data_IF_267314092829
#
_entry.id   IF_267314092829
#
_cell.length_a   1.000
_cell.length_b   1.000
_cell.length_c   1.000
_cell.angle_alpha   90.00
_cell.angle_beta   90.00
_cell.angle_gamma   90.00
#
_symmetry.space_group_name_H-M   'P 1'
#
loop_
_entity.id
_entity.type
_entity.pdbx_description
1 polymer ?
#
# COMPACT_ATOMS: atom_id res chain seq x y z
N UNK A 1 -4.20 13.94 -23.06
CA UNK A 1 -2.60 14.18 -22.77
C UNK A 1 -2.15 13.81 -21.13
N UNK A 2 -0.77 12.79 -21.01
CA UNK A 2 -0.71 11.94 -20.16
C UNK A 2 0.07 13.55 -19.31
N UNK A 3 -0.05 13.96 -18.49
CA UNK A 3 0.50 14.67 -17.70
C UNK A 3 1.83 14.04 -16.83
N UNK A 4 2.69 14.30 -16.74
CA UNK A 4 3.92 13.59 -16.48
C UNK A 4 4.41 14.36 -15.20
N UNK A 5 4.13 13.80 -14.16
CA UNK A 5 4.62 14.56 -12.66
C UNK A 5 5.78 14.52 -12.39
N UNK A 6 6.98 15.24 -12.63
CA UNK A 6 8.31 14.98 -12.62
C UNK A 6 8.59 15.35 -10.92
N UNK A 7 7.92 15.62 -10.13
CA UNK A 7 7.26 15.21 -8.72
C UNK A 7 6.12 15.02 -7.79
N UNK A 8 5.47 14.02 -7.38
CA UNK A 8 4.82 13.66 -6.64
C UNK A 8 4.38 14.01 -4.96
N UNK A 9 5.41 14.78 -4.66
CA UNK A 9 5.39 15.22 -3.39
C UNK A 9 4.20 16.18 -2.57
N UNK A 10 3.46 16.93 -4.18
CA UNK A 10 2.75 18.03 -3.70
C UNK A 10 1.25 17.20 -3.71
N UNK A 11 1.23 16.08 -4.55
CA UNK A 11 0.22 15.42 -5.07
C UNK A 11 -0.78 15.04 -3.53
N UNK A 12 -2.67 15.19 -3.43
CA UNK A 12 -2.75 14.66 -2.89
C UNK A 12 -2.82 12.85 -2.60
N UNK A 13 -3.11 12.18 -1.49
CA UNK A 13 -3.69 11.13 -2.04
C UNK A 13 -4.25 10.47 -2.91
N UNK A 14 -5.75 11.29 -2.65
CA UNK A 14 -6.87 10.85 -4.20
C UNK A 14 -5.75 11.44 -5.60
N UNK A 15 -5.01 12.30 -5.40
CA UNK A 15 -4.28 12.84 -6.95
C UNK A 15 -3.08 11.11 -6.98
N UNK A 16 -2.55 10.65 -6.03
CA UNK A 16 -1.54 9.63 -6.30
C UNK A 16 -2.39 8.40 -6.08
N UNK A 17 -3.25 8.35 -6.04
CA UNK A 17 -4.25 6.97 -6.32
C UNK A 17 -5.21 6.85 -7.34
N UNK A 18 -5.26 7.93 -8.18
CA UNK A 18 -5.54 8.30 -9.36
C UNK A 18 -4.72 7.62 -10.23
N UNK A 19 -3.39 8.41 -10.24
CA UNK A 19 -2.17 7.80 -11.25
C UNK A 19 -2.14 6.82 -10.84
N UNK A 20 -1.60 6.15 -9.77
CA UNK A 20 -1.59 5.08 -9.54
C UNK A 20 -2.68 3.63 -10.27
N UNK A 21 -3.37 3.91 -10.15
CA UNK A 21 -4.70 3.57 -10.89
C UNK A 21 -5.34 3.58 -12.28
N UNK A 22 -4.00 4.66 -12.85
CA UNK A 22 -4.53 5.00 -14.36
C UNK A 22 -5.78 5.67 -14.43
N UNK A 23 -6.32 6.07 -13.38
CA UNK A 23 -7.54 6.59 -13.44
C UNK A 23 -7.91 8.22 -14.08
N UNK A 24 -9.18 8.52 -14.53
CA UNK A 24 -9.39 10.02 -14.92
C UNK A 24 -10.04 10.48 -13.34
N UNK A 25 -9.47 11.94 -13.80
CA UNK A 25 -10.28 13.07 -12.55
C UNK A 25 -11.27 12.56 -11.65
N UNK A 26 -12.32 12.34 -12.68
CA UNK A 26 -13.28 12.19 -11.92
C UNK A 26 -13.95 10.49 -12.27
N UNK A 27 -12.67 9.89 -11.93
CA UNK A 27 -13.37 8.62 -12.03
C UNK A 27 -13.86 7.82 -10.93
N UNK A 28 -15.40 7.26 -10.81
CA UNK A 28 -16.06 7.00 -9.89
C UNK A 28 -15.42 5.81 -9.06
N UNK A 29 -14.25 4.98 -9.55
CA UNK A 29 -14.00 3.94 -8.98
C UNK A 29 -12.52 4.83 -7.65
N UNK A 30 -12.12 6.05 -7.98
CA UNK A 30 -11.09 7.01 -6.96
C UNK A 30 -12.58 6.88 -6.07
N UNK A 31 -13.23 7.71 -6.71
CA UNK A 31 -14.15 8.67 -5.46
C UNK A 31 -14.52 7.55 -4.70
N UNK A 32 -14.89 6.20 -4.94
CA UNK A 32 -15.70 5.54 -4.14
C UNK A 32 -15.15 4.61 -3.13
N UNK A 33 -13.72 4.50 -3.55
CA UNK A 33 -12.35 4.41 -2.60
C UNK A 33 -11.63 5.43 -1.40
N UNK A 34 -11.75 6.58 -2.12
CA UNK A 34 -11.62 7.57 -1.48
C UNK A 34 -12.94 7.67 -0.12
N UNK A 35 -14.07 6.77 -0.46
CA UNK A 35 -15.18 7.39 0.58
C UNK A 35 -15.21 6.40 1.31
N UNK A 36 -14.76 5.03 0.90
CA UNK A 36 -14.66 4.10 1.67
C UNK A 36 -13.30 4.11 2.74
N UNK A 37 -12.20 4.11 2.04
CA UNK A 37 -11.05 4.04 3.28
C UNK A 37 -10.51 5.55 2.76
N UNK A 38 -11.07 6.31 4.38
CA UNK A 38 -11.00 7.37 4.59
C UNK A 38 -9.31 7.74 4.68
N UNK A 39 -8.74 6.99 5.02
CA UNK A 39 -7.08 7.01 5.65
C UNK A 39 -6.62 6.29 5.15
N UNK A 40 -5.37 6.29 4.46
CA UNK A 40 -4.32 5.51 3.95
C UNK A 40 -4.09 4.14 4.77
N UNK A 41 -3.85 4.02 6.27
CA UNK A 41 -4.20 3.32 7.18
C UNK A 41 -5.53 1.84 7.00
N UNK A 42 -6.93 2.69 6.75
CA UNK A 42 -8.05 2.05 6.29
C UNK A 42 -7.21 1.32 5.28
N UNK A 43 -6.84 2.05 4.10
CA UNK A 43 -6.82 1.39 2.93
C UNK A 43 -5.48 0.10 3.07
N UNK A 44 -4.54 0.42 3.47
CA UNK A 44 -4.02 -0.79 4.23
C UNK A 44 -4.11 -2.21 5.02
N UNK A 45 -5.16 -1.89 5.62
CA UNK A 45 -6.13 -2.83 5.73
C UNK A 45 -7.08 -3.53 4.99
N UNK A 46 -6.80 -3.35 4.17
CA UNK A 46 -7.97 -3.49 3.08
C UNK A 46 -8.08 -4.60 2.44
N UNK A 47 -9.12 -5.78 2.21
CA UNK A 47 -9.10 -6.93 1.71
C UNK A 47 -9.08 -6.85 0.48
N UNK A 48 -8.66 -8.25 -0.73
CA UNK A 48 -9.29 -8.01 -2.08
C UNK A 48 -10.81 -8.28 -1.85
N UNK A 49 -11.67 -9.01 -1.38
CA UNK A 49 -12.78 -9.00 -1.46
C UNK A 49 -13.37 -8.04 -1.45
N UNK A 50 -13.26 -6.76 -0.40
CA UNK A 50 -13.77 -5.25 0.27
C UNK A 50 -12.90 -4.30 -1.38
N UNK A 51 -12.06 -4.40 -1.79
CA UNK A 51 -11.41 -4.01 -3.29
C UNK A 51 -12.00 -4.38 -4.18
N UNK A 52 -12.62 -5.87 -4.65
CA UNK A 52 -13.11 -6.15 -5.85
C UNK A 52 -15.08 -5.54 -5.77
N UNK A 53 -15.18 -5.72 -4.89
CA UNK A 53 -16.57 -4.91 -4.70
C UNK A 53 -16.90 -3.50 -5.45
N UNK A 54 -15.90 -2.81 -5.43
CA UNK A 54 -16.08 -1.73 -5.78
C UNK A 54 -15.86 -1.88 -7.08
N UNK A 55 -17.04 -1.24 -7.86
CA UNK A 55 -17.52 -1.19 -9.22
C UNK A 55 -16.12 -0.49 -9.81
N UNK A 56 -16.07 -1.08 -10.95
CA UNK A 56 -14.65 -0.78 -12.37
C UNK A 56 -13.16 -1.28 -11.83
N UNK A 57 -13.32 -1.06 -10.73
CA UNK A 57 -11.75 -1.57 -10.10
C UNK A 57 -11.49 -2.89 -10.66
N UNK A 58 -12.11 -3.70 -10.63
CA UNK A 58 -11.57 -5.19 -10.98
C UNK A 58 -10.52 -5.98 -10.31
N UNK A 59 -10.29 -7.12 -10.92
CA UNK A 59 -9.19 -7.70 -9.45
C UNK A 59 -7.96 -7.80 -10.22
N UNK A 60 -7.48 -7.35 -11.34
CA UNK A 60 -5.98 -6.73 -11.78
C UNK A 60 -5.81 -5.43 -10.97
N UNK A 61 -6.75 -4.35 -10.63
CA UNK A 61 -6.63 -2.99 -10.21
C UNK A 61 -6.41 -3.79 -8.29
N UNK A 62 -7.17 -4.10 -8.01
CA UNK A 62 -7.18 -4.84 -6.75
C UNK A 62 -5.60 -5.07 -6.33
N UNK A 63 -5.62 -6.24 -7.17
CA UNK A 63 -3.91 -7.02 -6.83
C UNK A 63 -2.88 -6.06 -7.18
N UNK A 64 -3.16 -5.15 -7.33
CA UNK A 64 -2.15 -4.05 -7.60
C UNK A 64 -2.07 -2.97 -6.57
N UNK A 65 -3.18 -2.70 -5.91
CA UNK A 65 -3.28 -1.91 -4.35
C UNK A 65 -2.64 -2.78 -3.56
N UNK A 66 -2.73 -4.14 -3.48
CA UNK A 66 -2.60 -4.84 -2.28
C UNK A 66 -0.65 -4.86 -2.57
N UNK A 67 -0.69 -5.35 -3.61
CA UNK A 67 0.93 -5.75 -3.89
C UNK A 67 1.51 -3.97 -3.25
N UNK A 68 1.30 -2.83 -4.11
CA UNK A 68 1.67 -1.48 -4.07
C UNK A 68 1.38 -1.85 -1.80
N UNK A 69 1.15 -1.99 -1.49
CA UNK A 69 0.59 -1.68 0.19
C UNK A 69 1.39 -2.50 0.94
N UNK A 70 1.59 -4.01 0.32
CA UNK A 70 2.93 -4.67 0.81
C UNK A 70 4.21 -4.50 1.22
N UNK A 71 3.79 -3.56 -0.21
CA UNK A 71 5.55 -3.34 -0.52
C UNK A 71 5.73 -1.92 0.29
N UNK A 72 5.31 -1.39 0.57
CA UNK A 72 5.33 -0.04 1.69
C UNK A 72 5.29 -0.45 2.97
N UNK A 73 4.39 -1.72 3.00
CA UNK A 73 4.93 -2.53 4.20
C UNK A 73 6.09 -3.04 4.90
N UNK A 74 6.77 -3.34 3.82
CA UNK A 74 8.01 -4.29 3.60
C UNK A 74 9.69 -3.03 3.56
N UNK A 75 9.32 -1.84 3.01
CA UNK A 75 10.17 -0.66 3.35
C UNK A 75 10.34 -0.16 3.93
N UNK A 76 9.07 -0.02 5.09
CA UNK A 76 9.09 0.61 5.82
C UNK A 76 8.88 -0.61 7.11
N UNK A 77 8.95 -1.72 7.12
CA UNK A 77 9.11 -2.90 8.19
C UNK A 77 10.76 -2.48 8.51
N UNK A 78 10.81 -2.86 9.99
CA UNK A 78 12.12 -2.35 10.53
C UNK A 78 13.15 -3.64 9.99
N UNK A 79 14.36 -3.71 9.44
CA UNK A 79 15.47 -4.40 9.09
C UNK A 79 14.82 -6.10 10.28
N UNK A 80 14.36 -6.72 8.96
CA UNK A 80 14.19 -8.01 9.82
C UNK A 80 15.30 -8.75 10.10
N UNK A 81 16.05 -8.54 11.81
CA UNK A 81 17.11 -8.65 12.47
C UNK A 81 17.62 -10.25 11.64
N UNK A 82 18.16 -10.49 10.95
CA UNK A 82 18.95 -10.83 10.03
C UNK A 82 18.79 -12.07 10.94
N UNK A 83 18.21 -13.49 10.86
CA UNK A 83 17.22 -14.36 11.28
C UNK A 83 18.52 -14.89 12.32
N UNK A 84 18.56 -14.30 13.84
CA UNK A 84 19.57 -14.34 14.65
C UNK A 84 20.28 -15.53 14.85
N UNK A 85 20.94 -16.05 14.33
CA UNK A 85 21.84 -17.30 14.06
C UNK A 85 22.01 -17.98 15.10
N UNK A 86 21.59 -18.43 15.70
CA UNK A 86 22.04 -18.96 17.70
C UNK A 86 22.90 -19.59 17.13
N UNK A 87 24.33 -19.62 17.12
CA UNK A 87 25.47 -19.89 16.98
C UNK A 87 26.19 -20.52 18.07
N UNK A 88 25.79 -19.83 19.42
CA UNK A 88 26.18 -20.22 20.79
C UNK A 88 25.25 -19.34 22.23
N UNK A 89 25.50 -20.16 22.96
CA UNK A 89 24.22 -20.03 24.18
C UNK A 89 24.47 -18.79 24.05
N UNK A 90 25.70 -17.99 24.34
CA UNK A 90 25.80 -16.32 24.70
C UNK A 90 24.94 -15.76 23.70
N UNK A 91 24.35 -15.65 22.69
CA UNK A 91 23.36 -14.88 21.03
C UNK A 91 22.05 -14.84 21.92
N UNK A 92 21.52 -15.82 23.06
CA UNK A 92 20.41 -16.07 23.46
C UNK A 92 20.11 -15.32 24.39
N UNK A 93 21.07 -14.70 25.29
CA UNK A 93 21.43 -13.64 26.34
C UNK A 93 21.07 -12.09 25.86
N UNK A 94 21.55 -11.72 24.82
CA UNK A 94 21.14 -10.50 24.02
C UNK A 94 19.26 -10.58 23.90
N UNK A 95 19.24 -11.63 23.67
CA UNK A 95 17.17 -11.37 23.30
C UNK A 95 16.18 -11.47 24.70
N UNK A 96 17.01 -11.45 25.93
CA UNK A 96 16.03 -11.48 26.83
C UNK A 96 16.35 -10.20 27.47
N UNK A 97 17.24 -8.73 26.82
CA UNK A 97 17.39 -7.52 27.46
C UNK A 97 16.86 -6.47 26.70
#
# INVERSE_FOLDING_TARGET
MAVIYPDLSGLTVKELMRLALRESEHSPVVKELTARFTTPRELAEATFSELTEIKGLGPGKASSILAALELAKRLYAPPSNDKLTIRCPQDIVLLLT
#
